data_IF_862005284647
#
_entry.id   IF_862005284647
#
_cell.length_a   1.000
_cell.length_b   1.000
_cell.length_c   1.000
_cell.angle_alpha   90.00
_cell.angle_beta   90.00
_cell.angle_gamma   90.00
#
_symmetry.space_group_name_H-M   'P 1'
#
loop_
_entity.id
_entity.type
_entity.pdbx_description
1 polymer ?
#
# COMPACT_ATOMS: atom_id res chain seq x y z
N UNK A 1 -18.24 -4.04 -1.91
CA UNK A 1 -16.76 -4.96 -1.82
C UNK A 1 -17.62 -6.38 -2.63
N UNK A 2 -16.05 -6.63 -2.97
CA UNK A 2 -16.12 -8.06 -3.56
C UNK A 2 -14.64 -8.60 -3.22
N UNK A 3 -14.82 -10.05 -3.38
CA UNK A 3 -12.90 -10.54 -2.89
C UNK A 3 -13.63 -11.56 -3.65
N UNK A 4 -12.25 -12.62 -3.92
CA UNK A 4 -12.44 -14.15 -4.62
C UNK A 4 -11.10 -14.45 -4.52
N UNK A 5 -11.03 -15.73 -4.04
CA UNK A 5 -10.12 -16.77 -3.48
C UNK A 5 -9.55 -17.57 -4.92
N UNK A 6 -8.68 -17.71 -5.82
CA UNK A 6 -8.43 -18.23 -6.58
C UNK A 6 -7.13 -19.24 -6.31
N UNK A 7 -7.62 -20.77 -7.38
CA UNK A 7 -6.43 -21.82 -6.92
C UNK A 7 -6.41 -22.64 -7.90
N UNK A 8 -5.49 -23.12 -7.83
CA UNK A 8 -5.13 -24.47 -8.60
C UNK A 8 -6.02 -25.73 -8.91
N UNK A 9 -5.94 -26.11 -9.63
CA UNK A 9 -7.22 -27.01 -10.28
C UNK A 9 -7.11 -27.85 -9.23
N UNK A 10 -5.79 -28.51 -8.96
CA UNK A 10 -5.42 -29.37 -8.28
C UNK A 10 -5.20 -29.51 -6.47
N UNK A 11 -6.19 -28.34 -6.04
CA UNK A 11 -6.32 -27.79 -5.43
C UNK A 11 -8.02 -28.01 -4.95
N UNK A 12 -8.64 -27.72 -5.61
CA UNK A 12 -9.89 -27.58 -5.97
C UNK A 12 -10.75 -28.87 -6.28
N UNK A 13 -9.94 -29.49 -6.94
CA UNK A 13 -10.05 -31.34 -7.15
C UNK A 13 -10.54 -32.02 -5.39
N UNK A 14 -9.64 -31.66 -4.02
CA UNK A 14 -9.95 -31.91 -3.18
C UNK A 14 -10.74 -31.58 -2.55
N UNK A 15 -11.60 -30.81 -3.29
CA UNK A 15 -12.98 -30.14 -2.44
C UNK A 15 -14.00 -30.78 -2.87
N UNK A 16 -14.18 -31.41 -4.23
CA UNK A 16 -14.75 -31.95 -5.49
C UNK A 16 -15.32 -33.11 -5.02
N UNK A 17 -16.28 -33.56 -4.19
CA UNK A 17 -16.62 -35.07 -3.46
C UNK A 17 -17.85 -35.01 -2.93
N UNK A 18 -18.19 -36.15 -2.97
CA UNK A 18 -19.61 -36.32 -2.27
C UNK A 18 -19.88 -36.20 -0.82
N UNK A 19 -21.07 -35.67 -0.80
CA UNK A 19 -21.59 -35.47 1.03
C UNK A 19 -21.08 -36.70 1.78
N UNK A 20 -21.39 -37.84 1.38
CA UNK A 20 -21.31 -39.38 1.82
C UNK A 20 -19.59 -39.23 2.10
N UNK A 21 -18.76 -38.58 1.28
CA UNK A 21 -17.30 -39.20 1.65
C UNK A 21 -16.90 -37.46 2.76
N UNK A 22 -17.77 -36.61 3.13
CA UNK A 22 -17.51 -35.59 3.87
C UNK A 22 -16.66 -34.56 3.09
N UNK A 23 -16.18 -34.70 1.72
CA UNK A 23 -15.07 -33.93 1.00
C UNK A 23 -15.95 -33.42 -0.19
N UNK A 24 -16.30 -31.94 0.59
CA UNK A 24 -16.83 -31.03 0.01
C UNK A 24 -16.35 -29.33 0.27
N UNK A 25 -16.61 -27.93 -0.23
CA UNK A 25 -16.23 -26.93 0.46
C UNK A 25 -17.66 -26.67 0.87
N UNK A 26 -17.79 -26.27 1.54
CA UNK A 26 -18.92 -25.83 3.03
C UNK A 26 -18.60 -24.43 3.17
N UNK A 27 -18.11 -23.24 2.28
CA UNK A 27 -18.07 -22.27 2.68
C UNK A 27 -19.03 -21.69 1.90
N UNK A 28 -20.16 -20.67 2.92
CA UNK A 28 -21.22 -19.98 1.89
C UNK A 28 -20.77 -18.54 2.39
N UNK A 29 -20.97 -17.99 1.54
CA UNK A 29 -20.67 -16.22 1.50
C UNK A 29 -21.87 -15.59 0.92
N UNK A 30 -23.01 -14.88 2.12
CA UNK A 30 -24.03 -13.95 1.74
C UNK A 30 -24.13 -13.39 0.84
N UNK A 31 -23.04 -12.93 0.10
CA UNK A 31 -22.54 -11.77 -1.37
C UNK A 31 -22.07 -12.61 -2.37
N UNK A 32 -21.87 -14.13 -1.48
CA UNK A 32 -21.19 -14.85 -3.03
C UNK A 32 -21.94 -14.65 -4.33
N UNK A 33 -20.84 -14.57 -5.37
CA UNK A 33 -22.01 -14.53 -6.85
C UNK A 33 -22.91 -13.49 -6.87
N UNK A 34 -23.01 -12.23 -6.20
CA UNK A 34 -24.20 -11.20 -6.19
C UNK A 34 -23.73 -10.83 -7.65
N UNK A 35 -24.70 -10.29 -8.61
CA UNK A 35 -24.55 -10.40 -10.30
C UNK A 35 -23.83 -8.88 -10.22
N UNK A 36 -24.24 -7.86 -9.94
CA UNK A 36 -24.10 -6.51 -9.83
C UNK A 36 -22.29 -6.27 -9.38
N UNK A 37 -22.42 -7.08 -8.17
CA UNK A 37 -20.57 -6.89 -7.71
C UNK A 37 -20.03 -7.48 -8.44
N UNK A 38 -19.81 -8.43 -9.10
CA UNK A 38 -19.20 -9.33 -9.97
C UNK A 38 -18.96 -8.93 -11.75
N UNK A 39 -20.13 -8.41 -12.32
CA UNK A 39 -20.21 -7.11 -13.17
C UNK A 39 -19.35 -5.87 -13.15
N UNK A 40 -19.34 -5.37 -11.65
CA UNK A 40 -17.97 -3.91 -11.63
C UNK A 40 -16.93 -5.26 -11.38
N UNK A 41 -16.47 -5.78 -10.43
CA UNK A 41 -15.39 -6.64 -10.67
C UNK A 41 -14.45 -6.83 -12.03
N UNK A 42 -15.57 -7.22 -12.79
CA UNK A 42 -15.11 -7.86 -14.31
C UNK A 42 -14.42 -6.22 -15.11
N UNK A 43 -15.13 -4.98 -14.81
CA UNK A 43 -15.38 -4.52 -15.21
C UNK A 43 -14.31 -3.22 -14.99
N UNK A 44 -13.23 -3.52 -13.91
CA UNK A 44 -12.27 -2.90 -12.74
C UNK A 44 -11.05 -3.60 -13.19
N UNK A 45 -11.30 -4.93 -13.60
CA UNK A 45 -10.03 -5.94 -13.96
C UNK A 45 -9.73 -5.39 -15.74
N UNK A 46 -10.90 -5.26 -16.46
CA UNK A 46 -10.68 -4.42 -17.46
C UNK A 46 -10.12 -3.38 -18.00
N UNK A 47 -10.47 -2.41 -17.02
CA UNK A 47 -10.15 -0.86 -17.19
C UNK A 47 -8.07 -1.05 -16.82
N UNK A 48 -8.20 -2.08 -15.68
CA UNK A 48 -6.56 -2.20 -15.42
C UNK A 48 -5.90 -3.13 -16.75
N UNK A 49 -6.18 -3.54 -17.18
CA UNK A 49 -5.74 -4.04 -18.38
C UNK A 49 -5.53 -3.10 -19.77
N UNK A 50 -6.86 -2.41 -20.05
CA UNK A 50 -7.26 -1.79 -21.09
C UNK A 50 -6.04 -0.17 -20.75
N UNK A 51 -5.95 -0.09 -19.37
CA UNK A 51 -5.25 1.38 -19.28
C UNK A 51 -3.76 0.91 -19.19
N UNK A 52 -3.29 -0.44 -19.09
CA UNK A 52 -2.12 -0.70 -18.61
C UNK A 52 -1.49 -0.50 -17.07
N UNK A 53 -2.24 -0.39 -16.45
CA UNK A 53 -2.38 0.17 -14.95
C UNK A 53 -1.23 -0.40 -13.84
N UNK A 54 -0.78 -1.83 -14.25
CA UNK A 54 0.12 -2.94 -13.85
C UNK A 54 1.53 -2.03 -13.96
N UNK A 55 1.43 -1.68 -15.47
CA UNK A 55 2.83 -1.30 -15.86
C UNK A 55 3.21 0.52 -15.71
N UNK A 56 1.74 1.12 -15.46
CA UNK A 56 1.71 2.70 -14.69
C UNK A 56 2.78 2.19 -13.25
N UNK A 57 2.04 1.50 -12.36
CA UNK A 57 2.52 1.07 -11.26
C UNK A 57 3.62 1.02 -11.05
N UNK A 58 4.10 0.24 -12.14
CA UNK A 58 5.87 -0.39 -12.00
C UNK A 58 6.69 1.04 -12.48
N UNK A 59 6.62 1.93 -13.06
CA UNK A 59 7.39 2.69 -13.33
C UNK A 59 7.15 3.80 -12.62
N UNK A 60 5.75 4.28 -12.13
CA UNK A 60 5.57 5.36 -11.10
C UNK A 60 6.18 5.03 -9.69
N UNK A 61 6.06 3.38 -9.16
CA UNK A 61 6.86 3.10 -8.25
C UNK A 61 7.88 3.20 -8.25
N UNK A 62 8.99 2.39 -9.03
CA UNK A 62 10.38 2.76 -9.32
C UNK A 62 10.45 3.95 -9.59
N UNK A 63 10.32 5.32 -10.02
CA UNK A 63 10.68 6.32 -9.74
C UNK A 63 10.07 6.82 -8.59
N UNK A 64 9.31 7.00 -8.25
CA UNK A 64 8.88 7.47 -6.69
C UNK A 64 9.84 6.85 -5.48
N UNK A 65 10.37 5.61 -5.82
CA UNK A 65 11.00 4.43 -4.50
C UNK A 65 12.92 5.08 -4.64
N UNK A 66 13.25 5.73 -6.63
CA UNK A 66 14.32 6.27 -6.70
C UNK A 66 14.24 7.49 -6.23
N UNK A 67 13.62 8.43 -6.42
CA UNK A 67 13.68 10.08 -5.83
C UNK A 67 13.14 9.98 -4.04
N UNK A 68 12.54 8.59 -3.43
CA UNK A 68 12.82 9.01 -1.78
C UNK A 68 14.09 8.46 -1.49
N UNK A 69 14.17 7.20 -1.87
CA UNK A 69 15.53 6.65 -1.84
C UNK A 69 16.88 7.83 -2.25
N UNK A 70 17.05 9.29 -2.93
CA UNK A 70 17.75 9.83 -3.52
C UNK A 70 17.53 11.16 -2.31
N UNK A 71 16.69 11.58 -2.12
CA UNK A 71 16.36 12.33 -1.45
C UNK A 71 16.21 12.51 0.03
N UNK A 72 16.59 11.28 0.40
CA UNK A 72 16.53 11.05 1.95
C UNK A 72 17.41 10.16 2.28
N UNK A 73 18.60 10.58 1.29
CA UNK A 73 19.57 9.58 1.49
C UNK A 73 20.72 9.79 3.11
N UNK A 74 20.35 10.82 3.16
CA UNK A 74 21.17 11.85 3.93
C UNK A 74 20.29 12.11 5.16
N UNK A 75 19.09 12.24 5.06
CA UNK A 75 18.13 12.18 6.65
C UNK A 75 18.59 11.39 7.70
N UNK A 76 18.53 11.93 8.63
CA UNK A 76 19.17 11.47 9.83
C UNK A 76 17.61 10.69 10.22
N UNK A 77 16.60 10.80 10.06
CA UNK A 77 15.22 10.14 10.62
C UNK A 77 14.83 9.55 9.92
N UNK A 78 15.55 9.13 8.41
CA UNK A 78 14.95 8.18 7.65
C UNK A 78 15.30 7.12 7.31
N UNK A 79 15.01 5.83 8.42
CA UNK A 79 15.65 4.15 8.48
C UNK A 79 15.79 3.59 7.55
N UNK A 80 14.84 3.56 6.19
CA UNK A 80 14.59 2.77 5.71
C UNK A 80 13.28 3.14 4.92
N UNK A 81 13.68 3.49 3.49
CA UNK A 81 12.77 3.46 2.01
C UNK A 81 12.48 2.88 1.25
N UNK A 82 11.53 1.99 1.55
CA UNK A 82 11.24 0.59 0.67
C UNK A 82 9.77 0.45 0.02
N UNK A 83 9.70 -0.44 -1.03
CA UNK A 83 8.28 -0.73 -1.36
C UNK A 83 8.64 -1.20 -2.82
N UNK A 84 7.29 -2.05 -3.25
CA UNK A 84 7.11 -2.43 -4.61
C UNK A 84 5.49 -1.61 -5.46
N UNK A 85 6.38 -1.28 -6.61
CA UNK A 85 4.82 -0.58 -7.22
C UNK A 85 4.40 0.24 -6.63
N UNK A 86 3.40 1.02 -6.60
CA UNK A 86 3.19 2.12 -5.46
C UNK A 86 2.48 1.68 -4.54
N UNK A 87 3.24 0.83 -3.83
CA UNK A 87 2.85 0.61 -2.35
C UNK A 87 4.37 0.46 -1.84
N UNK A 88 4.61 2.06 -0.83
CA UNK A 88 6.01 2.09 -0.20
C UNK A 88 5.78 2.67 0.76
N UNK A 89 6.66 2.56 2.13
CA UNK A 89 6.72 2.84 3.23
C UNK A 89 8.21 3.71 3.37
N UNK A 90 8.27 4.34 4.40
CA UNK A 90 9.41 5.02 5.01
C UNK A 90 9.51 4.76 6.16
N UNK A 91 10.44 4.51 6.99
CA UNK A 91 10.46 4.09 8.42
C UNK A 91 11.40 5.24 9.00
N UNK A 92 10.68 5.66 10.12
CA UNK A 92 11.41 6.54 10.49
C UNK A 92 11.81 6.47 12.01
N UNK A 93 13.16 7.26 12.64
CA UNK A 93 14.13 6.41 13.26
C UNK A 93 14.24 7.99 14.12
N UNK A 94 14.25 7.65 15.47
CA UNK A 94 15.11 8.85 16.37
C UNK A 94 16.81 9.06 15.66
N UNK A 95 17.13 7.65 15.55
CA UNK A 95 18.82 7.65 15.10
C UNK A 95 19.03 6.40 13.74
N UNK A 96 20.06 6.51 12.62
CA UNK A 96 20.26 5.59 12.04
C UNK A 96 20.45 4.12 12.32
N UNK A 97 21.74 4.59 13.52
CA UNK A 97 21.94 3.20 13.83
C UNK A 97 21.44 2.14 14.90
N UNK A 98 20.83 2.73 16.00
CA UNK A 98 19.86 1.98 16.91
C UNK A 98 18.70 1.94 16.24
N UNK A 99 18.37 2.25 15.22
CA UNK A 99 17.02 1.80 14.68
C UNK A 99 15.76 2.14 15.70
N UNK A 100 16.31 2.98 16.88
CA UNK A 100 14.86 3.57 17.54
C UNK A 100 13.65 3.80 16.50
N UNK A 101 12.63 4.18 16.98
CA UNK A 101 11.59 4.15 16.32
C UNK A 101 11.17 5.90 16.09
N UNK A 102 10.80 7.01 15.46
CA UNK A 102 10.71 8.10 15.89
C UNK A 102 9.79 8.09 16.96
N UNK A 103 9.56 9.29 17.37
CA UNK A 103 7.80 9.04 18.45
C UNK A 103 6.89 9.29 17.80
N UNK A 104 5.77 8.86 18.06
CA UNK A 104 4.44 8.40 17.46
C UNK A 104 3.85 9.96 17.28
N UNK A 105 3.73 10.84 18.44
CA UNK A 105 3.80 12.14 17.85
C UNK A 105 4.43 13.26 16.94
N UNK A 106 5.47 12.56 16.59
CA UNK A 106 6.53 13.15 15.35
C UNK A 106 5.88 12.61 14.23
N UNK A 107 5.84 11.38 14.31
CA UNK A 107 5.19 11.34 12.80
C UNK A 107 3.51 11.33 12.64
N UNK A 108 2.90 11.92 13.72
CA UNK A 108 1.43 12.44 13.62
C UNK A 108 1.58 13.36 13.10
N UNK A 109 2.52 14.74 13.26
CA UNK A 109 2.99 15.90 12.94
C UNK A 109 3.40 15.95 11.79
N UNK A 110 3.66 15.21 10.68
CA UNK A 110 4.32 14.83 9.34
C UNK A 110 3.12 14.35 8.92
N UNK A 111 2.39 13.36 9.40
CA UNK A 111 1.35 12.84 8.88
C UNK A 111 0.25 14.64 8.49
N UNK A 112 0.17 15.24 9.61
CA UNK A 112 -1.05 16.09 10.14
C UNK A 112 -0.36 16.94 9.00
N UNK A 113 1.02 17.40 8.41
CA UNK A 113 1.57 18.79 7.75
C UNK A 113 0.99 18.18 5.90
N UNK A 114 1.12 17.15 5.99
CA UNK A 114 1.24 16.61 4.45
C UNK A 114 -0.57 16.60 3.98
N UNK A 115 -1.41 16.44 4.93
CA UNK A 115 -2.68 16.57 4.82
C UNK A 115 -3.07 18.02 4.58
N UNK A 116 -2.37 18.97 5.20
CA UNK A 116 -2.21 20.53 5.45
C UNK A 116 -2.36 20.84 3.91
N UNK A 117 -0.90 20.41 3.33
CA UNK A 117 -0.37 20.74 2.25
C UNK A 117 -1.05 19.82 0.70
N UNK A 118 -2.50 19.13 0.82
CA UNK A 118 -2.80 18.24 -0.23
C UNK A 118 -2.45 16.62 -0.16
N UNK A 119 -1.97 16.17 0.78
CA UNK A 119 -1.68 15.18 0.20
C UNK A 119 -1.68 14.11 1.45
N UNK A 120 -2.73 13.18 1.50
CA UNK A 120 -3.09 12.29 2.75
C UNK A 120 -2.37 10.72 2.35
N UNK A 121 -1.70 10.59 3.08
CA UNK A 121 -0.76 9.52 3.47
C UNK A 121 -1.35 8.71 4.54
N UNK A 122 -0.68 7.39 5.02
CA UNK A 122 -1.05 6.68 5.86
C UNK A 122 0.10 6.11 7.04
N UNK A 123 -0.09 5.70 7.80
CA UNK A 123 1.16 5.04 8.69
C UNK A 123 0.53 3.46 9.04
N UNK A 124 1.50 2.96 9.95
CA UNK A 124 1.48 1.89 10.19
C UNK A 124 0.20 1.72 11.65
N UNK A 125 0.01 1.00 11.98
CA UNK A 125 -0.87 1.53 13.26
C UNK A 125 -0.68 0.74 14.47
N UNK A 126 -0.87 0.90 15.32
CA UNK A 126 -0.68 0.01 16.77
C UNK A 126 -0.53 -1.58 16.94
N UNK A 127 -0.21 -2.20 15.66
CA UNK A 127 -0.26 -3.78 15.88
C UNK A 127 1.11 -4.17 16.81
N UNK A 128 2.32 -3.18 17.31
CA UNK A 128 3.33 -3.55 17.94
C UNK A 128 2.98 -2.24 18.56
N UNK A 129 3.15 -2.01 19.90
CA UNK A 129 3.25 -0.98 21.01
C UNK A 129 4.70 -0.19 20.47
N UNK A 130 4.41 1.65 20.10
CA UNK A 130 5.62 1.78 19.79
C UNK A 130 6.57 1.72 19.12
N UNK A 131 5.77 1.48 18.03
CA UNK A 131 6.24 1.11 16.82
C UNK A 131 5.18 1.64 15.24
N UNK A 132 4.93 2.75 15.33
CA UNK A 132 3.85 3.42 15.06
C UNK A 132 4.85 4.17 13.91
N UNK A 133 5.89 4.09 13.56
CA UNK A 133 6.93 4.61 12.88
C UNK A 133 7.07 4.79 11.24
N UNK A 134 5.96 4.19 10.40
CA UNK A 134 6.26 3.69 9.77
C UNK A 134 5.09 4.20 8.36
N UNK A 135 5.81 5.83 7.78
CA UNK A 135 4.58 6.40 7.24
C UNK A 135 4.55 5.66 5.73
N UNK A 136 3.26 5.45 5.50
CA UNK A 136 2.55 4.67 4.09
C UNK A 136 1.75 5.41 2.74
N UNK A 137 2.43 5.07 1.80
CA UNK A 137 2.02 5.29 0.44
C UNK A 137 1.51 4.53 -0.31
N UNK A 138 0.13 4.66 -1.34
CA UNK A 138 -0.15 4.35 -1.67
C UNK A 138 -1.50 4.73 -2.81
N UNK A 139 -0.91 5.34 -3.86
CA UNK A 139 -1.69 6.36 -4.44
C UNK A 139 -2.37 5.23 -5.80
N UNK A 140 -3.23 5.99 -6.20
CA UNK A 140 -4.21 5.47 -7.08
C UNK A 140 -3.31 4.58 -8.14
N UNK A 141 -3.47 3.55 -9.21
CA UNK A 141 -2.99 2.64 -10.19
C UNK A 141 -3.20 4.06 -11.54
N UNK A 142 -4.00 5.27 -11.38
CA UNK A 142 -3.49 6.06 -12.39
C UNK A 142 -2.36 7.39 -12.36
N UNK A 143 -1.87 7.29 -10.91
CA UNK A 143 -1.33 8.52 -10.51
C UNK A 143 0.03 8.82 -11.78
N UNK A 144 -0.19 9.79 -12.10
CA UNK A 144 1.01 10.64 -13.07
C UNK A 144 1.93 10.91 -12.76
N UNK A 145 3.08 11.51 -13.21
CA UNK A 145 4.01 12.29 -13.01
C UNK A 145 4.33 13.18 -11.69
N UNK A 146 3.18 14.63 -12.54
CA UNK A 146 2.88 15.52 -11.86
C UNK A 146 2.88 15.43 -10.53
N UNK A 147 1.39 14.13 -10.12
CA UNK A 147 1.11 14.20 -8.90
C UNK A 147 1.89 13.16 -8.11
N UNK A 148 2.45 12.21 -8.50
CA UNK A 148 4.16 11.78 -8.20
C UNK A 148 5.46 12.77 -7.15
N UNK A 149 5.43 14.18 -8.11
CA UNK A 149 6.41 14.54 -7.87
C UNK A 149 5.49 15.66 -6.63
N UNK A 150 4.94 15.89 -6.91
CA UNK A 150 3.51 16.67 -5.90
C UNK A 150 4.00 15.72 -4.20
N UNK A 151 3.76 14.22 -4.33
CA UNK A 151 3.78 13.74 -3.22
C UNK A 151 5.02 13.80 -2.98
N UNK A 152 6.15 13.72 -3.42
CA UNK A 152 7.74 13.44 -3.15
C UNK A 152 7.74 14.75 -2.67
N UNK A 153 7.51 16.05 -3.02
CA UNK A 153 7.85 17.00 -2.02
C UNK A 153 6.94 17.48 -1.33
N UNK A 154 5.85 17.23 -1.09
CA UNK A 154 5.15 17.00 -0.37
C UNK A 154 5.41 16.51 1.16
N UNK A 155 5.71 14.74 1.15
CA UNK A 155 6.28 14.28 2.29
C UNK A 155 7.55 14.73 2.98
N UNK A 156 8.54 15.03 1.49
CA UNK A 156 9.95 15.09 2.03
C UNK A 156 9.74 16.45 2.83
N UNK A 157 9.39 18.20 2.38
CA UNK A 157 9.15 19.17 2.94
C UNK A 157 8.60 19.09 4.54
N UNK A 158 7.49 17.78 4.31
CA UNK A 158 6.78 17.43 5.81
C UNK A 158 8.10 17.25 6.95
N UNK A 159 8.73 15.89 6.21
CA UNK A 159 9.56 15.00 7.35
C UNK A 159 10.86 16.50 7.81
N UNK A 160 11.28 17.32 6.65
CA UNK A 160 11.99 18.56 7.20
C UNK A 160 11.68 19.50 8.10
N UNK A 161 9.80 19.52 8.16
CA UNK A 161 9.73 20.61 8.86
C UNK A 161 9.51 20.05 10.30
N UNK A 162 9.12 19.03 10.57
CA UNK A 162 9.00 18.34 11.71
C UNK A 162 9.49 17.90 12.65
N UNK A 163 11.08 17.87 11.95
CA UNK A 163 12.05 17.15 12.63
C UNK A 163 13.16 18.07 12.97
#
# INVERSE_FOLDING_TARGET
PVAATVVKESIFEKFDGSLADNVHFRQVNTFGGHPVSSAVALKAIQIVEDENLTENARTMGEYMLQQFQQNLADDPYAGEVRGKGLLMGIELVEDRQTKVPLADQKVMGIVGDCIQNGVILGRNSNTVPGRCNVLLMAPPLIVNKDEADQILETVTAAMHRAL
#
